data_IF_287514156458
#
_entry.id   IF_287514156458
#
_cell.length_a   1.000
_cell.length_b   1.000
_cell.length_c   1.000
_cell.angle_alpha   90.00
_cell.angle_beta   90.00
_cell.angle_gamma   90.00
#
_symmetry.space_group_name_H-M   'P 1'
#
loop_
_entity.id
_entity.type
_entity.pdbx_description
1 polymer ?
#
# COMPACT_ATOMS: atom_id res chain seq x y z
N UNK A 1 14.88 25.35 6.85
CA UNK A 1 13.36 25.99 6.66
C UNK A 1 12.72 26.12 5.36
N UNK A 2 11.73 25.21 4.57
CA UNK A 2 11.34 25.15 3.07
C UNK A 2 10.01 25.97 3.77
N UNK A 3 10.31 27.17 2.53
CA UNK A 3 9.01 27.78 2.88
C UNK A 3 7.51 27.52 2.71
N UNK A 4 6.87 28.12 2.98
CA UNK A 4 5.12 27.47 3.11
C UNK A 4 4.71 27.95 1.69
N UNK A 5 5.34 28.53 0.83
CA UNK A 5 4.96 28.44 -0.65
C UNK A 5 5.16 26.62 -1.26
N UNK A 6 6.34 26.02 -1.08
CA UNK A 6 6.74 24.96 -1.68
C UNK A 6 5.83 23.93 -1.64
N UNK A 7 5.22 23.74 -0.10
CA UNK A 7 3.81 22.88 0.26
C UNK A 7 2.94 22.96 -0.80
N UNK A 8 2.17 24.11 -0.79
CA UNK A 8 0.86 24.24 -1.41
C UNK A 8 1.25 23.86 -3.04
N UNK A 9 1.87 24.06 -3.66
CA UNK A 9 2.31 23.65 -5.29
C UNK A 9 2.23 22.56 -5.08
N UNK A 10 3.08 21.87 -4.44
CA UNK A 10 3.65 19.89 -4.39
C UNK A 10 1.67 19.60 -3.89
N UNK A 11 0.90 20.13 -3.20
CA UNK A 11 -0.14 19.60 -2.32
C UNK A 11 -0.97 18.82 -3.29
N UNK A 12 -1.55 19.85 -4.27
CA UNK A 12 -2.68 19.16 -5.37
C UNK A 12 -1.86 18.75 -6.41
N UNK A 13 -0.99 18.56 -6.55
CA UNK A 13 0.20 17.78 -7.79
C UNK A 13 -0.18 16.42 -7.59
N UNK A 14 0.54 16.44 -6.07
CA UNK A 14 0.87 14.79 -4.80
C UNK A 14 -0.53 14.17 -4.30
N UNK A 15 -1.87 14.94 -4.71
CA UNK A 15 -2.95 14.45 -4.12
C UNK A 15 -3.84 13.54 -4.90
N UNK A 16 -3.70 14.67 -6.20
CA UNK A 16 -3.95 14.58 -7.49
C UNK A 16 -3.44 12.62 -8.24
N UNK A 17 -2.22 13.16 -8.16
CA UNK A 17 -1.07 11.64 -8.66
C UNK A 17 -1.77 10.50 -7.61
N UNK A 18 -1.25 10.98 -6.01
CA UNK A 18 -1.91 10.01 -5.48
C UNK A 18 -3.22 9.18 -5.72
N UNK A 19 -4.09 10.05 -6.21
CA UNK A 19 -5.40 9.32 -6.18
C UNK A 19 -5.31 8.73 -7.62
N UNK A 20 -4.82 9.41 -8.73
CA UNK A 20 -4.67 8.17 -9.77
C UNK A 20 -3.64 6.97 -9.33
N UNK A 21 -2.73 6.45 -8.52
CA UNK A 21 -1.98 5.58 -8.27
C UNK A 21 -2.86 4.65 -7.63
N UNK A 22 -3.78 5.21 -6.74
CA UNK A 22 -4.57 4.33 -5.38
C UNK A 22 -6.05 3.71 -6.61
N UNK A 23 -6.37 4.70 -7.34
CA UNK A 23 -7.42 3.90 -8.21
C UNK A 23 -6.99 3.02 -9.16
N UNK A 24 -5.67 3.21 -9.86
CA UNK A 24 -4.89 2.00 -10.46
C UNK A 24 -4.77 1.03 -9.34
N UNK A 25 -4.44 1.07 -8.65
CA UNK A 25 -3.79 -0.30 -7.07
C UNK A 25 -5.20 -0.72 -6.68
N UNK A 26 -6.57 -0.18 -7.01
CA UNK A 26 -7.74 -0.54 -6.80
C UNK A 26 -8.46 -1.08 -7.92
N UNK A 27 -8.00 -1.15 -9.11
CA UNK A 27 -8.51 -1.76 -10.44
C UNK A 27 -7.62 -3.26 -10.52
N UNK A 28 -6.32 -3.00 -10.42
CA UNK A 28 -5.59 -4.26 -10.36
C UNK A 28 -5.85 -5.33 -9.18
N UNK A 29 -6.24 -4.61 -7.72
CA UNK A 29 -6.59 -5.48 -6.85
C UNK A 29 -8.02 -6.28 -7.30
N UNK A 30 -9.41 -5.14 -8.01
CA UNK A 30 -10.07 -6.30 -8.31
C UNK A 30 -10.10 -6.95 -9.39
N UNK A 31 -9.12 -6.92 -10.52
CA UNK A 31 -9.15 -7.80 -11.33
C UNK A 31 -8.05 -8.64 -10.14
N UNK A 32 -7.17 -9.05 -9.53
CA UNK A 32 -6.81 -10.38 -8.36
C UNK A 32 -7.89 -11.11 -8.14
N UNK A 33 -9.23 -10.09 -7.67
CA UNK A 33 -10.20 -10.73 -6.65
C UNK A 33 -10.96 -11.57 -7.94
N UNK A 34 -10.61 -11.70 -9.09
CA UNK A 34 -11.67 -12.16 -9.94
C UNK A 34 -10.40 -13.27 -10.62
N UNK A 35 -9.44 -12.93 -11.28
CA UNK A 35 -8.43 -13.76 -11.78
C UNK A 35 -7.22 -13.92 -10.82
N UNK A 36 -6.93 -15.28 -9.72
CA UNK A 36 -5.93 -15.18 -9.38
C UNK A 36 -4.73 -15.64 -9.70
N UNK A 37 -3.41 -14.77 -9.31
CA UNK A 37 -2.16 -15.03 -10.08
C UNK A 37 -2.35 -14.61 -11.25
N UNK A 38 -2.83 -13.38 -11.63
CA UNK A 38 -2.78 -12.89 -12.86
C UNK A 38 -1.11 -11.72 -12.30
N UNK A 39 -0.54 -12.23 -13.27
CA UNK A 39 1.15 -11.40 -13.17
C UNK A 39 1.00 -10.32 -13.04
N UNK A 40 0.56 -9.33 -14.55
CA UNK A 40 0.56 -8.45 -15.08
C UNK A 40 -0.37 -7.45 -13.97
N UNK A 41 -1.77 -7.88 -13.27
CA UNK A 41 -2.18 -7.34 -12.08
C UNK A 41 -0.91 -6.96 -10.88
N UNK A 42 -0.58 -8.15 -10.61
CA UNK A 42 -0.01 -8.51 -9.83
C UNK A 42 0.92 -6.97 -9.73
N UNK A 43 1.97 -7.66 -10.66
CA UNK A 43 3.09 -6.31 -11.44
C UNK A 43 2.64 -5.14 -11.95
N UNK A 44 1.24 -4.63 -12.19
CA UNK A 44 0.67 -3.67 -12.02
C UNK A 44 0.89 -2.92 -10.39
N UNK A 45 0.43 -3.27 -9.32
CA UNK A 45 -0.04 -3.20 -8.04
C UNK A 45 1.29 -2.68 -7.63
N UNK A 46 2.03 -3.92 -7.66
CA UNK A 46 3.44 -3.66 -7.16
C UNK A 46 4.45 -2.34 -7.03
N UNK A 47 4.21 -1.58 -8.95
CA UNK A 47 4.29 -0.58 -9.56
C UNK A 47 3.75 0.96 -9.03
N UNK A 48 2.53 0.29 -8.66
CA UNK A 48 1.79 1.58 -8.08
C UNK A 48 1.94 1.56 -6.67
N UNK A 49 2.40 0.56 -5.68
CA UNK A 49 2.77 1.22 -4.54
C UNK A 49 4.08 1.65 -4.57
N UNK A 50 4.83 0.84 -5.24
CA UNK A 50 6.41 2.18 -5.19
C UNK A 50 6.40 3.56 -5.69
N UNK A 51 5.53 3.56 -6.53
CA UNK A 51 5.46 5.10 -7.35
C UNK A 51 4.03 5.90 -6.02
N UNK A 52 3.65 5.13 -5.59
CA UNK A 52 3.01 5.96 -4.56
C UNK A 52 3.78 6.49 -3.37
N UNK A 53 4.87 5.12 -2.91
CA UNK A 53 6.04 5.41 -1.98
C UNK A 53 6.75 6.78 -2.61
N UNK A 54 7.11 6.91 -3.14
CA UNK A 54 8.15 7.88 -4.18
C UNK A 54 7.69 9.54 -3.91
N UNK A 55 6.51 9.58 -4.66
CA UNK A 55 5.78 10.52 -4.89
C UNK A 55 5.44 11.51 -3.41
N UNK A 56 5.30 9.81 -2.21
CA UNK A 56 4.92 10.62 -0.90
C UNK A 56 6.37 10.96 -0.04
N UNK A 57 7.48 10.53 -0.78
CA UNK A 57 8.80 10.82 -0.14
C UNK A 57 9.27 11.93 -0.47
N UNK A 58 8.92 12.30 -2.26
CA UNK A 58 9.32 13.33 -2.81
C UNK A 58 8.51 14.54 -2.11
N UNK A 59 7.04 14.42 -1.60
CA UNK A 59 6.37 15.54 -0.94
C UNK A 59 6.79 15.87 0.44
N UNK A 60 7.56 14.73 1.07
CA UNK A 60 7.80 14.58 2.31
C UNK A 60 6.77 14.18 3.71
N UNK A 61 5.70 13.50 2.57
CA UNK A 61 4.58 12.53 3.68
C UNK A 61 5.53 11.36 4.44
N UNK A 62 6.35 11.21 5.30
CA UNK A 62 6.94 10.16 5.45
C UNK A 62 6.02 9.04 5.85
N UNK A 63 4.97 9.10 6.78
CA UNK A 63 4.48 7.84 7.09
C UNK A 63 3.71 7.15 6.08
N UNK A 64 2.88 7.82 5.11
CA UNK A 64 2.36 7.10 3.79
C UNK A 64 3.60 6.79 2.45
N UNK A 65 4.42 7.18 2.76
CA UNK A 65 6.02 6.75 1.67
C UNK A 65 6.49 5.68 2.72
N UNK A 66 6.50 5.55 3.69
CA UNK A 66 7.16 4.21 4.64
C UNK A 66 6.66 3.08 4.61
N UNK A 67 4.59 2.98 4.80
CA UNK A 67 3.60 2.21 5.00
C UNK A 67 3.49 1.95 3.57
N UNK A 68 3.83 2.81 1.94
CA UNK A 68 3.71 2.00 0.65
C UNK A 68 4.72 1.53 0.40
N UNK A 69 5.67 1.65 0.83
CA UNK A 69 7.23 0.86 0.50
C UNK A 69 7.06 -0.94 1.52
N UNK A 70 6.61 -0.41 2.51
CA UNK A 70 6.23 -1.95 3.50
C UNK A 70 5.37 -2.82 2.73
N UNK A 71 4.16 -2.47 2.65
CA UNK A 71 3.34 -3.01 1.68
C UNK A 71 3.58 -4.02 0.52
N UNK A 72 4.33 -2.77 -0.20
CA UNK A 72 5.03 -2.89 -1.50
C UNK A 72 5.87 -4.38 -1.60
N UNK A 73 6.65 -4.18 -0.08
CA UNK A 73 7.48 -5.19 0.17
C UNK A 73 6.94 -7.05 0.80
N UNK A 74 6.25 -6.34 1.50
CA UNK A 74 5.38 -7.77 2.03
C UNK A 74 4.34 -8.58 0.84
N UNK A 75 3.71 -7.70 0.18
CA UNK A 75 2.91 -7.95 -1.38
C UNK A 75 3.81 -9.02 -1.97
N UNK A 76 5.24 -8.34 -2.51
CA UNK A 76 6.10 -9.14 -3.21
C UNK A 76 6.46 -10.14 -2.83
N UNK A 77 6.71 -10.43 -1.57
CA UNK A 77 7.10 -11.43 -0.69
C UNK A 77 5.82 -12.24 -0.77
N UNK A 78 5.12 -12.07 -0.64
CA UNK A 78 3.81 -13.19 -0.91
C UNK A 78 3.61 -13.65 -1.91
N UNK A 79 3.84 -12.64 -2.78
CA UNK A 79 2.95 -13.66 -4.18
C UNK A 79 4.65 -14.25 -4.38
N UNK A 80 5.41 -14.08 -4.22
CA UNK A 80 6.91 -14.98 -4.88
C UNK A 80 6.76 -16.56 -4.13
N UNK A 81 6.45 -16.39 -2.73
CA UNK A 81 6.26 -18.18 -2.11
C UNK A 81 4.72 -18.11 -2.45
N UNK A 82 3.73 -17.78 -2.86
CA UNK A 82 2.75 -18.75 -2.91
C UNK A 82 1.27 -17.47 -3.67
N UNK A 83 0.22 -18.67 -4.24
CA UNK A 83 -0.28 -17.95 -4.81
C UNK A 83 -1.38 -16.48 -3.72
N UNK A 84 -1.67 -14.96 -4.01
CA UNK A 84 -2.38 -14.07 -2.76
C UNK A 84 -3.49 -15.06 -2.69
N UNK A 85 -3.76 -15.05 -1.22
CA UNK A 85 -5.32 -15.49 -0.70
C UNK A 85 -6.01 -14.03 -1.02
N UNK A 86 -7.60 -14.61 -0.78
CA UNK A 86 -8.68 -13.55 -0.48
C UNK A 86 -8.56 -13.02 0.85
N UNK A 87 -7.71 -13.42 2.03
CA UNK A 87 -7.60 -12.62 3.12
C UNK A 87 -6.40 -11.61 2.93
N UNK A 88 -5.31 -12.12 1.88
CA UNK A 88 -4.59 -11.24 1.99
C UNK A 88 -4.76 -10.13 0.59
N UNK A 89 -5.67 -10.51 0.22
CA UNK A 89 -6.23 -8.97 -0.92
C UNK A 89 -6.86 -8.17 -0.71
N UNK A 90 -8.13 -8.55 1.03
CA UNK A 90 -8.67 -7.95 1.75
C UNK A 90 -7.61 -6.98 2.28
N UNK A 91 -6.53 -7.42 3.19
CA UNK A 91 -5.62 -6.73 3.67
C UNK A 91 -5.24 -5.78 2.95
N UNK A 92 -4.75 -6.03 1.64
CA UNK A 92 -4.44 -5.18 0.68
C UNK A 92 -5.24 -3.61 0.54
N UNK A 93 -6.57 -4.34 0.23
CA UNK A 93 -7.52 -3.55 0.18
C UNK A 93 -7.83 -2.16 1.37
N UNK A 94 -7.58 -2.86 2.35
CA UNK A 94 -7.89 -1.81 3.78
C UNK A 94 -6.77 -1.25 3.68
N UNK A 95 -5.59 -1.76 3.35
CA UNK A 95 -4.42 -0.75 3.38
C UNK A 95 -4.71 0.35 2.90
N UNK A 96 -4.63 0.08 1.52
CA UNK A 96 -5.02 1.11 0.17
C UNK A 96 -6.41 2.37 0.57
N UNK A 97 -7.33 1.72 1.70
CA UNK A 97 -8.16 2.62 2.24
C UNK A 97 -7.97 3.61 2.95
N UNK A 98 -7.05 2.93 3.85
CA UNK A 98 -6.21 3.78 5.07
C UNK A 98 -5.26 4.90 4.65
N UNK A 99 -4.30 4.46 2.81
CA UNK A 99 -3.47 5.51 2.57
C UNK A 99 -4.37 6.74 1.99
N UNK A 100 -5.78 6.26 1.33
CA UNK A 100 -6.78 7.22 0.23
C UNK A 100 -6.83 7.79 1.49
N UNK A 101 -7.52 7.44 2.58
CA UNK A 101 -7.95 8.65 4.19
C UNK A 101 -6.31 9.48 4.21
N UNK A 102 -5.54 8.93 4.51
CA UNK A 102 -4.58 9.45 4.95
C UNK A 102 -3.73 10.88 4.06
N UNK A 103 -3.67 10.51 2.44
CA UNK A 103 -3.38 11.39 1.45
C UNK A 103 -4.98 12.46 1.71
N UNK A 104 -5.97 12.34 1.79
CA UNK A 104 -7.23 13.66 2.00
C UNK A 104 -7.10 14.04 3.06
N UNK A 105 -6.55 13.44 4.55
CA UNK A 105 -6.42 14.22 5.41
C UNK A 105 -5.02 15.11 5.63
N UNK A 106 -4.40 14.86 4.78
CA UNK A 106 -3.06 16.09 5.09
C UNK A 106 -3.33 17.37 5.09
N UNK A 107 -3.19 18.38 6.12
CA UNK A 107 -3.34 19.62 6.25
C UNK A 107 -2.51 20.15 4.92
N UNK A 108 -3.92 20.86 4.09
CA UNK A 108 -3.31 21.56 2.65
C UNK A 108 -2.37 22.97 2.66
N UNK A 109 -1.87 23.87 4.19
CA UNK A 109 -1.43 24.58 4.16
C UNK A 109 -0.01 23.91 4.94
N UNK A 110 -0.15 22.72 6.06
CA UNK A 110 0.92 22.38 6.56
C UNK A 110 1.97 21.13 6.26
N UNK A 111 1.14 20.14 5.40
CA UNK A 111 1.17 19.12 4.75
C UNK A 111 1.24 17.99 6.36
N UNK A 112 1.04 18.79 7.43
CA UNK A 112 1.36 17.85 8.51
C UNK A 112 -0.34 16.24 8.44
N UNK A 113 -0.27 15.52 8.93
CA UNK A 113 -1.46 14.36 9.55
C UNK A 113 -1.20 13.84 10.69
N UNK A 114 -2.05 14.77 11.92
CA UNK A 114 -1.98 14.56 13.18
C UNK A 114 -2.57 12.94 13.34
N UNK A 115 -2.08 12.10 12.79
CA UNK A 115 -2.78 10.50 13.41
C UNK A 115 -1.18 9.59 13.52
N UNK A 116 -1.89 8.91 14.49
CA UNK A 116 -0.97 7.92 14.44
C UNK A 116 -0.77 6.97 13.89
N UNK A 117 -0.10 6.05 13.97
CA UNK A 117 0.54 4.31 13.11
C UNK A 117 0.29 3.24 13.84
N UNK A 118 -0.71 3.51 14.49
CA UNK A 118 -1.07 1.90 14.96
C UNK A 118 -1.61 1.37 13.54
N UNK A 119 -2.65 1.33 13.01
CA UNK A 119 -3.56 1.01 12.33
C UNK A 119 -2.96 0.56 10.99
N UNK A 120 -1.70 1.41 10.95
CA UNK A 120 -0.84 0.52 9.60
C UNK A 120 0.03 -0.20 10.31
N UNK A 121 0.24 -0.28 11.42
CA UNK A 121 1.33 -1.58 11.89
C UNK A 121 0.42 -2.70 12.07
N UNK A 122 -0.95 -2.33 12.42
CA UNK A 122 -1.78 -3.62 12.36
C UNK A 122 -2.11 -4.13 10.95
N UNK A 123 -2.38 -3.80 10.33
CA UNK A 123 -2.31 -3.99 8.59
C UNK A 123 -1.20 -4.39 8.22
N UNK A 124 -0.08 -4.61 9.08
CA UNK A 124 1.43 -4.82 8.06
C UNK A 124 1.65 -5.83 8.87
N UNK A 125 1.16 -6.33 10.30
CA UNK A 125 1.17 -7.81 10.97
C UNK A 125 0.64 -8.54 10.49
N UNK A 126 -0.93 -8.12 10.24
CA UNK A 126 -1.63 -9.27 9.64
C UNK A 126 -1.33 -9.71 8.12
N UNK A 127 -0.81 -8.79 7.38
CA UNK A 127 -0.30 -9.26 5.88
C UNK A 127 1.01 -10.25 6.20
N UNK A 128 1.77 -9.65 7.14
CA UNK A 128 3.04 -10.67 7.46
C UNK A 128 3.13 -11.88 8.22
N UNK A 129 1.77 -11.85 9.16
CA UNK A 129 1.38 -12.81 9.26
C UNK A 129 0.33 -14.49 8.38
N UNK A 130 -0.13 -13.74 7.64
CA UNK A 130 -0.85 -14.16 6.36
C UNK A 130 0.88 -14.94 6.03
N UNK A 131 1.99 -14.29 5.34
CA UNK A 131 2.83 -15.58 5.30
C UNK A 131 3.53 -16.58 5.70
N UNK A 132 3.39 -16.58 6.90
CA UNK A 132 3.67 -17.89 7.82
C UNK A 132 2.95 -18.72 7.95
N UNK A 133 1.53 -18.68 8.16
CA UNK A 133 0.46 -20.04 7.99
C UNK A 133 0.87 -21.00 7.06
N UNK A 134 0.90 -20.29 5.80
CA UNK A 134 0.74 -21.59 4.44
C UNK A 134 2.16 -22.31 4.88
N UNK A 135 3.28 -22.10 5.50
CA UNK A 135 4.22 -23.20 5.73
C UNK A 135 4.23 -24.02 6.52
N UNK A 136 3.14 -24.49 7.39
CA UNK A 136 2.65 -25.45 8.46
C UNK A 136 1.67 -26.51 7.65
N UNK A 137 1.08 -25.74 6.41
CA UNK A 137 -0.20 -26.46 6.18
C UNK A 137 0.27 -27.74 5.24
N UNK A 138 1.71 -27.28 4.46
CA UNK A 138 2.34 -28.15 3.77
C UNK A 138 3.17 -29.37 4.04
N UNK A 139 3.39 -29.36 5.30
CA UNK A 139 4.21 -30.45 6.37
C UNK A 139 3.29 -31.39 6.47
N UNK A 140 2.05 -31.10 7.27
CA UNK A 140 1.32 -31.52 7.21
C UNK A 140 0.49 -32.81 6.96
N UNK A 141 0.62 -32.53 5.33
CA UNK A 141 -0.02 -33.49 4.41
C UNK A 141 0.57 -34.48 4.10
N UNK A 142 1.70 -34.47 4.18
CA UNK A 142 3.16 -35.53 4.20
C UNK A 142 3.05 -36.72 4.86
N UNK A 143 2.80 -36.70 6.21
CA UNK A 143 2.90 -37.63 7.44
C UNK A 143 1.54 -38.67 7.19
#
# INVERSE_FOLDING_TARGET
>A
MLSNNDWQHKHDQFLSTSQALLYTSEECLSHLELIPNDEDATGCLLTTLRKLGQEAEAASVPCVADFSRQLCVLLKTEHQAHELSQETLLTVKNCLMLISWQVELLDPQTGELPMDNNEQLELLEKLASGSTASSSAKDAARQ
#
